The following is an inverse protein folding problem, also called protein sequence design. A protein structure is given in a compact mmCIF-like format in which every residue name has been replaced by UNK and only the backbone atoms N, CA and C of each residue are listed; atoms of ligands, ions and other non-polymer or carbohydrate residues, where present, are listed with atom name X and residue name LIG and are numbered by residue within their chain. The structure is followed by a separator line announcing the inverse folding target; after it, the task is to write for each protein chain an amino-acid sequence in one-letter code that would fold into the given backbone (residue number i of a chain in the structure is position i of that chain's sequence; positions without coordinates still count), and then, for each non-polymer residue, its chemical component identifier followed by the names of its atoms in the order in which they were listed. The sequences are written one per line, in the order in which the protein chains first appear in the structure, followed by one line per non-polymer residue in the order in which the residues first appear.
data_IF_794572129623
#
_entry.id   IF_794572129623
#
_cell.length_a   1.000
_cell.length_b   1.000
_cell.length_c   1.000
_cell.angle_alpha   90.00
_cell.angle_beta   90.00
_cell.angle_gamma   90.00
#
_symmetry.space_group_name_H-M   'P 1'
#
loop_
_entity.id
_entity.type
_entity.pdbx_description
1 polymer ?
#
# COMPACT_ATOMS: atom_id res chain seq x y z
N UNK A 1 -11.12 23.66 -12.71
CA UNK A 1 -10.52 22.94 -12.13
C UNK A 1 -11.27 23.26 -10.54
N UNK A 2 -11.36 22.56 -9.48
CA UNK A 2 -11.84 22.97 -8.33
C UNK A 2 -9.82 22.94 -7.38
N UNK A 3 -9.96 24.03 -6.73
CA UNK A 3 -9.04 23.63 -5.57
C UNK A 3 -8.52 22.83 -4.62
N UNK A 4 -7.63 22.45 -4.54
CA UNK A 4 -7.42 20.99 -3.93
C UNK A 4 -6.98 21.76 -2.58
N UNK A 5 -7.13 21.01 -1.78
CA UNK A 5 -6.43 21.67 -0.29
C UNK A 5 -5.79 20.50 0.53
N UNK A 6 -4.80 19.99 1.11
CA UNK A 6 -4.57 18.48 2.21
C UNK A 6 -4.58 19.56 3.70
N UNK A 7 -5.76 18.82 4.16
CA UNK A 7 -6.02 19.58 5.43
C UNK A 7 -5.90 18.70 6.44
N UNK A 8 -5.08 17.18 6.14
CA UNK A 8 -4.90 16.46 7.78
C UNK A 8 -3.80 15.56 7.06
N UNK A 9 -2.43 15.91 7.24
CA UNK A 9 -1.02 15.18 6.91
C UNK A 9 -0.71 14.66 8.16
N UNK A 10 -0.69 13.17 7.93
CA UNK A 10 -0.23 11.95 9.08
C UNK A 10 0.52 11.03 8.66
N UNK A 11 1.03 10.69 9.72
CA UNK A 11 1.69 9.72 9.62
C UNK A 11 1.97 8.63 10.97
N UNK A 12 2.95 7.07 10.71
CA UNK A 12 3.10 7.28 11.88
C UNK A 12 4.80 7.31 11.96
N UNK A 13 5.52 6.53 13.12
CA UNK A 13 6.87 6.39 12.77
C UNK A 13 7.30 5.70 12.29
N UNK A 14 8.72 5.92 11.68
CA UNK A 14 9.35 4.97 10.78
C UNK A 14 10.26 4.17 11.54
N UNK A 15 10.20 2.46 11.26
CA UNK A 15 10.37 1.57 12.27
C UNK A 15 11.35 0.63 11.42
N UNK A 16 12.84 0.57 12.25
CA UNK A 16 13.91 0.06 11.49
C UNK A 16 13.49 -1.69 11.20
N UNK A 17 13.73 -2.65 10.07
CA UNK A 17 13.52 -3.76 9.70
C UNK A 17 13.31 -4.86 10.85
N UNK A 18 12.68 -5.50 10.90
CA UNK A 18 12.70 -6.57 11.81
C UNK A 18 12.43 -6.01 13.56
N UNK A 19 12.56 -4.87 13.62
CA UNK A 19 12.35 -4.00 14.91
C UNK A 19 11.30 -3.49 15.25
N UNK A 20 10.79 -2.41 15.67
CA UNK A 20 9.95 -2.12 16.74
C UNK A 20 8.38 -2.40 15.76
N UNK A 21 8.51 -2.40 14.32
CA UNK A 21 7.41 -2.44 14.23
C UNK A 21 6.79 -3.74 13.38
N UNK A 22 8.20 -4.97 13.85
CA UNK A 22 7.95 -6.40 13.04
C UNK A 22 6.32 -6.76 13.24
N UNK A 23 5.85 -6.63 13.81
CA UNK A 23 4.73 -7.38 15.06
C UNK A 23 3.52 -6.89 13.89
N UNK A 24 3.28 -5.44 13.39
CA UNK A 24 2.42 -5.03 12.92
C UNK A 24 2.02 -4.59 11.21
N UNK A 25 0.83 -5.56 11.11
CA UNK A 25 0.76 -5.15 9.83
C UNK A 25 0.21 -3.86 8.44
N UNK A 26 0.72 -4.25 7.66
CA UNK A 26 0.62 -2.67 6.86
C UNK A 26 -1.23 -2.30 7.06
N UNK A 27 -1.59 -3.54 7.18
CA UNK A 27 -3.29 -2.94 7.33
C UNK A 27 -3.50 -2.52 8.81
N UNK A 28 -3.06 -2.54 9.58
CA UNK A 28 -2.98 -1.88 10.66
C UNK A 28 -2.30 -0.44 11.22
N UNK A 29 -1.31 -0.66 10.12
CA UNK A 29 -0.34 1.00 10.62
C UNK A 29 -0.94 1.76 9.48
N UNK A 30 -1.87 1.28 8.62
CA UNK A 30 -2.96 2.83 7.57
C UNK A 30 -3.84 2.73 8.28
N UNK A 31 -4.96 1.65 9.12
CA UNK A 31 -5.88 1.75 9.88
C UNK A 31 -5.54 2.99 11.01
N UNK A 32 -4.93 3.04 11.92
CA UNK A 32 -4.53 4.16 12.93
C UNK A 32 -4.15 5.47 12.17
N UNK A 33 -3.78 5.82 10.90
CA UNK A 33 -2.98 6.67 10.15
C UNK A 33 -4.65 7.01 10.00
N UNK A 34 -5.37 6.54 9.11
CA UNK A 34 -6.66 7.24 8.92
C UNK A 34 -7.63 7.42 10.04
N UNK A 35 -7.85 6.79 10.73
CA UNK A 35 -8.51 7.25 12.17
C UNK A 35 -8.01 8.69 12.90
N UNK A 36 -6.43 8.27 12.67
CA UNK A 36 -5.60 9.74 12.93
C UNK A 36 -6.19 11.06 12.37
N UNK A 37 -6.19 10.84 10.76
CA UNK A 37 -6.24 11.96 10.15
C UNK A 37 -7.66 12.14 9.93
N UNK A 38 -8.67 11.25 10.18
CA UNK A 38 -10.11 11.93 10.02
C UNK A 38 -10.31 13.07 11.56
N UNK A 39 -9.87 12.44 12.55
CA UNK A 39 -9.93 12.84 13.90
C UNK A 39 -9.52 14.28 13.91
N UNK A 40 -7.97 14.62 13.03
CA UNK A 40 -7.40 15.70 13.09
C UNK A 40 -8.17 16.69 11.92
N UNK A 41 -8.53 16.20 11.45
CA UNK A 41 -10.00 16.60 10.09
C UNK A 41 -10.91 17.24 10.36
N UNK A 42 -11.34 16.82 11.74
CA UNK A 42 -12.54 16.92 12.43
C UNK A 42 -13.76 16.48 11.13
N UNK A 43 -13.74 15.57 10.65
CA UNK A 43 -14.16 14.95 9.43
C UNK A 43 -15.05 13.41 9.83
N UNK A 44 -16.20 13.37 9.80
CA UNK A 44 -16.97 12.07 9.75
C UNK A 44 -16.32 10.68 8.89
N UNK A 45 -16.53 9.83 9.00
CA UNK A 45 -15.95 8.72 8.06
C UNK A 45 -17.14 8.28 7.04
N UNK A 46 -18.21 8.94 7.19
CA UNK A 46 -19.26 9.24 5.83
C UNK A 46 -19.05 9.77 4.80
N UNK A 47 -18.08 10.91 5.24
CA UNK A 47 -17.88 12.30 4.49
C UNK A 47 -16.94 11.50 3.28
N UNK A 48 -16.08 10.69 3.22
CA UNK A 48 -14.59 10.05 2.91
C UNK A 48 -15.72 9.75 1.14
N UNK A 49 -15.26 9.92 0.08
CA UNK A 49 -15.55 9.40 -1.18
C UNK A 49 -14.71 8.08 -1.57
N UNK A 50 -13.47 8.35 -1.29
CA UNK A 50 -12.30 6.88 -1.88
C UNK A 50 -11.27 7.05 -0.96
N UNK A 51 -10.59 6.11 -0.67
CA UNK A 51 -9.22 5.65 -0.53
C UNK A 51 -8.67 5.07 -1.23
N UNK A 52 -7.12 5.98 -1.12
CA UNK A 52 -6.12 5.87 -1.89
C UNK A 52 -4.82 5.45 -1.89
N UNK A 53 -4.80 4.28 -1.54
CA UNK A 53 -3.51 3.83 -0.89
C UNK A 53 -2.25 3.01 -1.66
N UNK A 54 -0.90 3.43 -1.74
CA UNK A 54 0.55 3.03 -2.59
C UNK A 54 0.96 1.91 -1.41
N UNK A 55 1.31 1.09 -1.91
CA UNK A 55 1.91 -0.10 -1.40
C UNK A 55 2.66 -0.94 -2.43
N UNK A 56 4.18 -0.83 -1.64
CA UNK A 56 4.99 -1.48 -3.15
C UNK A 56 5.06 -2.87 -3.01
N UNK A 57 5.06 -3.22 -1.76
CA UNK A 57 4.74 -5.22 -1.75
C UNK A 57 3.47 -5.90 -1.46
N UNK A 58 2.58 -5.74 -2.50
CA UNK A 58 1.41 -6.24 -2.24
C UNK A 58 1.58 -7.40 -2.28
N UNK A 59 0.49 -8.66 -1.43
CA UNK A 59 0.43 -9.98 -1.18
C UNK A 59 -0.77 -10.50 -0.54
N UNK A 60 -1.31 -11.93 -0.66
CA UNK A 60 -2.44 -11.89 -0.55
C UNK A 60 -2.82 -11.95 1.26
N UNK A 61 -2.07 -11.39 1.69
CA UNK A 61 -2.40 -11.19 3.24
C UNK A 61 -2.32 -9.78 3.20
N UNK A 62 -2.28 -8.80 2.28
CA UNK A 62 -2.69 -7.18 2.03
C UNK A 62 -3.26 -6.81 0.97
N UNK A 63 -4.36 -8.14 0.58
CA UNK A 63 -5.43 -7.33 -0.90
C UNK A 63 -5.89 -6.17 -0.75
N UNK A 64 -6.03 -5.63 -2.04
CA UNK A 64 -6.31 -4.35 -1.96
C UNK A 64 -6.60 -3.49 -0.96
N UNK A 65 -4.96 -3.25 -0.51
CA UNK A 65 -4.73 -2.49 0.67
C UNK A 65 -5.40 -1.14 1.01
N UNK A 66 -5.57 -0.38 0.45
CA UNK A 66 -6.97 0.83 0.13
C UNK A 66 -8.34 0.91 0.27
N UNK A 67 -8.94 -0.49 0.26
CA UNK A 67 -10.03 -1.27 0.88
C UNK A 67 -10.28 -1.98 2.21
N UNK A 68 -9.06 -2.88 2.18
CA UNK A 68 -8.72 -3.34 3.64
C UNK A 68 -8.43 -2.24 4.84
N UNK A 69 -7.44 -1.80 4.39
CA UNK A 69 -7.37 -0.09 5.58
C UNK A 69 -9.10 0.74 6.03
N UNK A 70 -8.95 0.88 4.84
CA UNK A 70 -10.84 1.94 5.16
C UNK A 70 -11.66 0.92 5.85
N UNK A 71 -12.36 -0.10 5.54
CA UNK A 71 -13.07 -1.17 6.43
C UNK A 71 -12.32 -1.52 7.71
N UNK A 72 -11.16 -1.45 8.19
CA UNK A 72 -10.05 -1.92 8.59
C UNK A 72 -10.41 -0.45 9.86
N UNK A 73 -10.22 0.46 9.58
CA UNK A 73 -10.55 1.75 9.96
C UNK A 73 -11.98 2.21 10.57
N UNK A 74 -12.99 1.63 9.90
CA UNK A 74 -14.25 1.87 10.49
C UNK A 74 -14.72 3.34 9.31
N UNK A 75 -14.26 3.04 8.11
CA UNK A 75 -15.04 3.38 7.30
C UNK A 75 -16.42 3.08 6.85
N UNK A 76 -17.59 3.44 6.34
CA UNK A 76 -18.69 3.29 5.75
C UNK A 76 -18.07 1.76 4.41
N UNK A 77 -19.27 0.69 4.55
CA UNK A 77 -19.18 -0.44 3.38
C UNK A 77 -19.19 0.28 2.12
N UNK A 78 -19.74 1.37 1.92
CA UNK A 78 -19.66 2.17 0.61
C UNK A 78 -18.92 3.17 0.08
N UNK A 79 -17.65 3.04 0.90
CA UNK A 79 -16.20 3.87 0.94
C UNK A 79 -15.65 2.92 0.07
N UNK A 80 -15.67 3.48 -1.20
CA UNK A 80 -14.84 2.27 -1.87
C UNK A 80 -13.40 2.34 -1.84
N UNK A 81 -12.11 1.75 -2.30
CA UNK A 81 -10.47 2.25 -1.68
C UNK A 81 -9.63 0.44 -2.89
N UNK A 82 -8.99 1.64 -3.08
CA UNK A 82 -7.87 0.81 -3.93
C UNK A 82 -6.06 1.27 -4.11
N UNK A 83 -5.44 -0.07 -4.78
CA UNK A 83 -4.47 0.46 -4.16
C UNK A 83 -3.67 0.58 -5.39
N UNK A 84 -2.66 1.16 -5.54
CA UNK A 84 -1.39 1.02 -7.03
C UNK A 84 -0.12 1.09 -6.31
N UNK A 85 0.47 0.67 -7.61
CA UNK A 85 1.90 0.23 -6.94
C UNK A 85 2.52 1.13 -8.31
N UNK A 86 3.76 2.35 -8.12
CA UNK A 86 4.60 2.87 -8.61
C UNK A 86 5.92 3.19 -7.56
N UNK A 87 6.43 1.73 -7.36
CA UNK A 87 7.23 1.45 -6.31
C UNK A 87 7.21 2.43 -5.46
N UNK A 88 8.74 3.27 -4.65
CA UNK A 88 8.79 4.43 -4.24
C UNK A 88 8.21 5.55 -4.22
N UNK A 89 7.42 6.16 -5.50
CA UNK A 89 6.63 7.44 -5.28
C UNK A 89 5.43 6.61 -5.47
N UNK A 90 4.75 5.49 -5.38
CA UNK A 90 3.21 4.99 -4.88
C UNK A 90 2.65 5.99 -3.97
N UNK A 91 2.87 6.43 -2.95
CA UNK A 91 2.36 7.28 -1.88
C UNK A 91 1.96 8.43 -2.99
N UNK A 92 3.33 9.31 -3.09
CA UNK A 92 2.54 10.58 -4.02
C UNK A 92 2.13 10.43 -5.20
N UNK A 93 1.96 9.21 -5.53
CA UNK A 93 1.03 8.94 -6.72
C UNK A 93 -0.93 9.07 -6.22
N UNK A 94 -0.69 8.20 -5.34
CA UNK A 94 -1.96 8.17 -4.44
C UNK A 94 -2.55 9.23 -4.55
N UNK A 95 -1.56 10.54 -3.68
CA UNK A 95 -2.07 11.80 -3.78
C UNK A 95 -2.31 12.52 -5.23
N UNK A 96 -1.67 12.51 -6.34
CA UNK A 96 -1.64 12.70 -7.46
C UNK A 96 -3.48 12.86 -8.02
N UNK A 97 -3.45 10.94 -7.92
CA UNK A 97 -4.49 10.40 -8.44
C UNK A 97 -5.90 11.44 -7.79
N UNK A 98 -5.75 11.19 -6.42
CA UNK A 98 -6.46 12.03 -4.92
C UNK A 98 -6.88 13.11 -5.76
N UNK A 99 -6.20 13.83 -6.22
CA UNK A 99 -5.79 15.70 -6.50
C UNK A 99 -6.96 15.76 -8.10
N UNK A 100 -6.57 14.76 -8.75
CA UNK A 100 -7.52 14.58 -10.58
C UNK A 100 -8.82 14.08 -9.82
N UNK A 101 -9.57 13.55 -9.29
CA UNK A 101 -10.71 13.15 -8.50
C UNK A 101 -11.34 14.55 -8.07
N UNK A 102 -10.79 15.78 -6.87
CA UNK A 102 -11.39 16.08 -6.73
C UNK A 102 -11.35 17.91 -7.34
N UNK A 103 -10.22 17.97 -8.15
CA UNK A 103 -10.28 18.55 -9.47
C UNK A 103 -11.12 18.76 -10.70
N UNK A 104 -11.79 17.32 -10.69
CA UNK A 104 -12.43 17.01 -12.04
C UNK A 104 -14.23 16.93 -11.20
N UNK A 105 -14.19 17.03 -9.62
CA UNK A 105 -15.85 17.34 -9.12
C UNK A 105 -16.23 15.40 -9.00
N UNK A 106 -15.33 14.38 -9.08
CA UNK A 106 -15.72 12.83 -8.63
C UNK A 106 -15.73 12.75 -7.73
N UNK A 107 -15.09 13.67 -6.84
CA UNK A 107 -14.82 13.30 -4.97
C UNK A 107 -14.89 14.51 -4.53
N UNK A 108 -15.17 14.79 -3.47
CA UNK A 108 -15.16 15.66 -2.31
C UNK A 108 -14.00 16.10 -1.22
N UNK A 109 -13.77 14.58 -0.71
CA UNK A 109 -12.99 14.36 -0.07
C UNK A 109 -12.39 12.69 -0.23
N UNK A 110 -11.25 12.71 -0.34
CA UNK A 110 -10.32 11.85 -0.69
C UNK A 110 -9.20 11.39 0.59
N UNK A 111 -9.23 10.55 0.92
CA UNK A 111 -7.71 9.72 1.78
C UNK A 111 -6.79 9.48 0.80
N UNK A 112 -5.45 9.64 0.85
CA UNK A 112 -4.73 9.37 0.12
C UNK A 112 -3.14 9.33 0.91
N UNK A 113 -2.39 8.07 0.35
CA UNK A 113 -1.15 8.42 0.88
C UNK A 113 -0.53 6.97 0.50
N UNK A 114 0.31 6.00 1.22
CA UNK A 114 0.98 4.93 1.36
C UNK A 114 1.03 4.64 2.68
N UNK A 115 0.95 3.14 2.53
CA UNK A 115 1.70 1.90 3.58
C UNK A 115 2.14 1.00 3.37
N UNK A 116 2.82 0.29 4.55
CA UNK A 116 4.21 -0.40 4.23
C UNK A 116 4.37 -0.94 5.02
N UNK A 117 4.62 -2.80 5.25
CA UNK A 117 4.97 -3.49 6.14
C UNK A 117 6.31 -4.46 5.52
N UNK A 118 7.60 -3.74 5.42
CA UNK A 118 8.45 -4.72 5.30
C UNK A 118 8.96 -5.99 5.79
N UNK A 119 8.42 -5.75 7.16
CA UNK A 119 8.67 -6.19 8.01
C UNK A 119 7.70 -7.92 8.10
N UNK A 120 6.94 -7.79 7.56
CA UNK A 120 5.64 -8.72 7.69
C UNK A 120 5.50 -9.06 5.75
N UNK A 121 6.83 -8.59 4.70
CA UNK A 121 6.67 -9.26 3.70
C UNK A 121 7.19 -10.83 3.62
N UNK A 122 6.03 -11.30 3.06
CA UNK A 122 6.16 -12.93 2.84
C UNK A 122 7.27 -13.50 2.15
N UNK A 123 7.76 -14.73 2.22
CA UNK A 123 8.70 -15.65 1.67
C UNK A 123 7.67 -16.46 0.48
N UNK A 124 7.46 -16.65 -0.64
CA UNK A 124 6.47 -17.27 -1.41
C UNK A 124 7.33 -18.55 -2.42
N UNK A 125 6.90 -19.35 -3.24
CA UNK A 125 7.46 -20.32 -4.13
C UNK A 125 6.39 -19.86 -5.43
N UNK A 126 6.61 -19.94 -6.61
CA UNK A 126 6.14 -20.50 -7.51
C UNK A 126 6.13 -21.26 -8.12
N UNK A 127 6.58 -22.41 -7.50
CA UNK A 127 6.66 -24.22 -8.03
C UNK A 127 5.75 -24.87 -7.61
N UNK A 128 5.35 -24.30 -6.22
CA UNK A 128 4.23 -25.20 -5.58
C UNK A 128 3.19 -25.54 -5.67
N UNK A 129 2.20 -24.23 -6.76
CA UNK A 129 0.86 -24.66 -7.17
C UNK A 129 0.85 -25.70 -8.11
N UNK A 130 1.38 -26.32 -9.12
CA UNK A 130 1.39 -27.06 -9.81
C UNK A 130 2.42 -28.78 -9.23
N UNK A 131 3.19 -28.65 -8.34
CA UNK A 131 3.90 -29.55 -7.88
C UNK A 131 5.05 -29.41 -8.35
N UNK A 132 6.19 -29.23 -7.25
CA UNK A 132 7.77 -29.67 -7.74
C UNK A 132 8.29 -30.72 -8.61
N UNK A 133 7.54 -31.68 -8.61
CA UNK A 133 7.52 -32.70 -9.19
C UNK A 133 8.72 -34.16 -8.53
N UNK A 134 9.93 -33.18 -8.45
CA UNK A 134 11.10 -33.78 -7.64
C UNK A 134 11.92 -32.33 -7.52
N UNK A 135 12.74 -32.68 -6.18
CA UNK A 135 14.13 -31.51 -6.27
C UNK A 135 13.49 -30.39 -5.26
N UNK A 136 14.24 -29.77 -4.98
CA UNK A 136 13.82 -28.57 -3.91
C UNK A 136 12.93 -27.57 -4.37
N UNK A 137 12.30 -27.02 -3.46
CA UNK A 137 11.20 -25.51 -4.26
C UNK A 137 12.23 -24.67 -2.96
N UNK A 138 12.09 -23.39 -4.21
CA UNK A 138 12.10 -22.22 -3.58
C UNK A 138 11.18 -21.49 -3.16
N UNK A 139 11.93 -20.59 -1.66
CA UNK A 139 11.26 -19.70 -1.16
C UNK A 139 12.16 -18.52 -1.10
N UNK A 140 11.49 -17.46 -2.05
CA UNK A 140 11.44 -16.22 -2.86
C UNK A 140 11.56 -15.34 -1.45
N UNK A 141 12.15 -14.38 -1.15
CA UNK A 141 11.97 -13.08 -0.39
C UNK A 141 11.20 -12.22 -1.04
N UNK A 142 9.93 -11.69 -0.87
CA UNK A 142 9.16 -10.61 -1.42
C UNK A 142 9.98 -9.83 -1.96
N UNK A 143 11.00 -8.85 -1.02
CA UNK A 143 11.32 -7.80 -1.08
C UNK A 143 12.95 -7.96 -2.05
N UNK A 144 13.77 -8.65 -1.61
CA UNK A 144 14.38 -9.00 -2.95
C UNK A 144 14.33 -9.40 -4.68
N UNK A 145 13.10 -10.01 -4.23
CA UNK A 145 12.27 -10.65 -5.67
C UNK A 145 12.27 -9.80 -6.52
N UNK A 146 11.59 -8.76 -5.71
CA UNK A 146 10.68 -7.89 -6.54
C UNK A 146 11.28 -6.32 -7.05
N UNK A 147 12.62 -6.71 -6.78
CA UNK A 147 14.01 -5.67 -7.32
C UNK A 147 14.38 -6.78 -8.42
N UNK A 148 15.00 -7.84 -8.41
CA UNK A 148 15.39 -8.67 -9.28
C UNK A 148 14.43 -7.95 -10.27
N UNK A 149 13.05 -8.70 -10.61
CA UNK A 149 12.48 -8.93 -11.42
C UNK A 149 11.52 -7.34 -11.95
N UNK A 150 11.93 -6.15 -11.35
CA UNK A 150 11.38 -4.85 -11.41
C UNK A 150 11.31 -4.62 -13.13
N UNK A 151 12.35 -5.35 -14.28
CA UNK A 151 12.87 -4.79 -15.52
C UNK A 151 13.10 -5.78 -16.05
N UNK A 152 12.38 -6.16 -17.42
CA UNK A 152 12.97 -7.26 -18.50
C UNK A 152 14.64 -7.55 -18.82
N UNK A 153 14.93 -8.47 -17.79
CA UNK A 153 16.44 -9.24 -18.16
C UNK A 153 16.86 -9.65 -19.36
N UNK A 154 16.32 -9.86 -20.52
CA UNK A 154 16.42 -9.84 -21.80
C UNK A 154 16.80 -8.57 -22.40
N UNK A 155 16.47 -7.07 -21.84
CA UNK A 155 16.93 -5.90 -22.47
C UNK A 155 17.83 -5.55 -21.11
N UNK A 156 17.74 -5.09 -20.05
CA UNK A 156 19.20 -4.87 -19.33
C UNK A 156 19.12 -5.64 -18.46
N UNK A 157 19.90 -6.84 -18.53
CA UNK A 157 20.13 -7.58 -17.54
C UNK A 157 20.10 -8.17 -16.53
N UNK A 158 20.63 -8.67 -15.68
CA UNK A 158 19.98 -9.10 -14.29
C UNK A 158 20.36 -8.19 -13.12
N UNK A 159 19.51 -7.85 -12.68
CA UNK A 159 19.58 -6.71 -11.51
C UNK A 159 19.71 -7.61 -10.25
N UNK A 160 21.07 -7.52 -9.72
CA UNK A 160 21.22 -8.23 -8.23
C UNK A 160 20.17 -7.63 -7.10
N UNK A 161 19.81 -8.87 -6.55
CA UNK A 161 18.88 -8.68 -5.10
C UNK A 161 19.85 -7.64 -4.02
N UNK A 162 19.15 -7.42 -3.18
CA UNK A 162 20.08 -6.62 -2.26
C UNK A 162 21.25 -7.03 -1.55
N UNK A 163 22.54 -5.94 -1.51
CA UNK A 163 23.62 -6.71 -1.16
C UNK A 163 23.72 -6.06 0.74
#
# INVERSE_FOLDING_TARGET
MREVAIVAPVRTAVGGFGGTMKGVPAAELGSIVIQEALSRAGLAADKVDDVILGHGYPSGENPAIGRLVALKAGLPIEVPGYQLDRRCSSGLQAILNASMLIQTENADVVIAGGVESMSNAEFYSNESRWGARFGSVTFHDRLARARETISPEERFGVISGMV
#
